data_IF_315821267151
#
_entry.id   IF_315821267151
#
_cell.length_a   1.000
_cell.length_b   1.000
_cell.length_c   1.000
_cell.angle_alpha   90.00
_cell.angle_beta   90.00
_cell.angle_gamma   90.00
#
_symmetry.space_group_name_H-M   'P 1'
#
loop_
_entity.id
_entity.type
_entity.pdbx_description
1 polymer ?
#
# COMPACT_ATOMS: atom_id res chain seq x y z
N UNK A 1 2.58 5.44 16.18
CA UNK A 1 2.96 4.01 15.85
C UNK A 1 3.04 3.60 17.12
N UNK A 2 4.06 3.92 17.82
CA UNK A 2 3.97 2.80 19.32
C UNK A 2 2.96 2.02 19.77
N UNK A 3 1.77 2.56 19.72
CA UNK A 3 0.57 2.00 20.74
C UNK A 3 0.00 1.18 19.44
N UNK A 4 -0.11 1.97 17.91
CA UNK A 4 -0.92 0.96 16.94
C UNK A 4 -0.37 -0.51 16.83
N UNK A 5 1.11 -0.70 17.09
CA UNK A 5 1.21 -2.21 16.60
C UNK A 5 1.39 -2.90 18.07
N UNK A 6 0.53 -2.32 18.81
CA UNK A 6 0.14 -3.41 20.30
C UNK A 6 -0.91 -3.68 20.76
N UNK A 7 -1.20 -4.97 19.76
CA UNK A 7 -2.78 -5.45 19.69
C UNK A 7 -3.17 -5.91 21.34
N UNK A 8 -3.90 -5.68 21.66
CA UNK A 8 -4.70 -5.59 22.89
C UNK A 8 -4.88 -7.33 23.36
N UNK A 9 -4.96 -8.54 22.13
CA UNK A 9 -5.19 -9.67 22.67
C UNK A 9 -4.42 -10.43 20.84
N UNK A 10 -4.12 -11.49 20.67
CA UNK A 10 -3.78 -11.96 19.54
C UNK A 10 -2.42 -11.11 18.51
N UNK A 11 -1.86 -11.76 17.30
CA UNK A 11 -1.06 -10.97 16.57
C UNK A 11 -1.31 -9.78 15.66
N UNK A 12 -0.75 -8.89 15.99
CA UNK A 12 -0.77 -7.56 14.87
C UNK A 12 -1.28 -7.33 13.73
N UNK A 13 -2.19 -7.60 12.38
CA UNK A 13 -1.79 -7.69 11.46
C UNK A 13 -1.58 -6.58 10.59
N UNK A 14 -0.75 -6.25 9.31
CA UNK A 14 -0.54 -5.13 8.58
C UNK A 14 -0.36 -5.95 7.19
N UNK A 15 -1.04 -5.16 6.56
CA UNK A 15 -0.94 -5.38 5.11
C UNK A 15 -0.07 -4.37 4.60
N UNK A 16 0.52 -4.60 3.44
CA UNK A 16 1.90 -4.07 2.36
C UNK A 16 1.49 -4.13 1.35
N UNK A 17 0.89 -2.87 0.65
CA UNK A 17 -0.31 -2.94 -0.68
C UNK A 17 0.77 -1.70 -1.79
N UNK A 18 0.97 -3.04 -2.96
CA UNK A 18 2.11 -2.13 -4.22
C UNK A 18 3.39 -2.26 -3.62
N UNK A 19 3.98 -3.04 -2.44
CA UNK A 19 4.90 -3.02 -1.36
C UNK A 19 6.03 -4.01 -1.70
N UNK A 20 5.82 -4.24 -3.42
CA UNK A 20 7.22 -5.38 -3.74
C UNK A 20 8.04 -4.45 -4.06
N UNK A 21 9.47 -4.68 -3.49
CA UNK A 21 10.12 -5.76 -2.96
C UNK A 21 9.83 -6.26 -1.84
N UNK A 22 8.92 -5.08 -0.47
CA UNK A 22 9.07 -5.03 0.72
C UNK A 22 9.72 -4.53 1.83
N UNK A 23 10.15 -3.39 1.27
CA UNK A 23 10.91 -2.77 2.53
C UNK A 23 10.06 -2.52 4.08
N UNK A 24 8.85 -1.86 3.56
CA UNK A 24 7.47 -1.51 5.12
C UNK A 24 7.57 -3.02 5.30
N UNK A 25 7.28 -4.37 4.85
CA UNK A 25 7.51 -5.76 5.20
C UNK A 25 8.54 -5.87 6.31
N UNK A 26 9.41 -5.68 6.09
CA UNK A 26 10.77 -5.99 6.88
C UNK A 26 11.05 -5.09 7.69
N UNK A 27 10.68 -4.02 7.56
CA UNK A 27 10.20 -2.87 8.55
C UNK A 27 9.08 -3.13 9.32
N UNK A 28 7.83 -3.28 9.58
CA UNK A 28 7.20 -3.54 10.39
C UNK A 28 7.88 -4.81 11.27
N UNK A 29 8.03 -5.91 10.56
CA UNK A 29 7.97 -6.83 10.84
C UNK A 29 9.56 -7.22 12.08
N UNK A 30 10.35 -5.76 11.72
CA UNK A 30 11.64 -5.51 12.70
C UNK A 30 10.71 -4.72 14.26
N UNK A 31 9.84 -4.17 13.73
CA UNK A 31 8.69 -3.12 15.10
C UNK A 31 8.48 -4.28 15.74
N UNK A 32 7.61 -5.18 15.71
CA UNK A 32 7.13 -6.70 16.02
C UNK A 32 8.01 -7.43 16.60
N UNK A 33 7.83 -7.87 17.91
CA UNK A 33 8.27 -9.23 18.39
C UNK A 33 7.97 -10.26 17.43
N UNK A 34 8.92 -11.40 17.47
CA UNK A 34 8.68 -12.63 16.46
C UNK A 34 6.74 -13.08 17.39
N UNK A 35 6.62 -14.02 15.95
CA UNK A 35 5.69 -14.14 16.74
C UNK A 35 4.01 -13.40 16.81
N UNK A 36 4.20 -12.12 16.92
CA UNK A 36 3.75 -10.78 17.29
C UNK A 36 3.16 -10.43 16.00
N UNK A 37 3.62 -10.64 14.98
CA UNK A 37 3.41 -9.76 13.72
C UNK A 37 2.56 -10.64 12.81
N UNK A 38 1.29 -10.69 11.88
CA UNK A 38 0.91 -11.06 10.41
C UNK A 38 1.46 -10.31 9.52
N UNK A 39 1.71 -10.52 8.05
CA UNK A 39 1.98 -9.28 7.02
C UNK A 39 1.30 -10.37 6.01
N UNK A 40 0.82 -9.65 5.35
CA UNK A 40 -0.06 -9.58 3.73
C UNK A 40 0.48 -8.49 3.22
N UNK A 41 0.90 -8.82 1.76
CA UNK A 41 1.86 -8.16 0.62
C UNK A 41 1.10 -8.79 -0.83
N UNK A 42 0.73 -7.46 -1.25
CA UNK A 42 0.23 -7.13 -2.50
C UNK A 42 0.35 -6.47 -3.13
N UNK A 43 0.63 -7.04 -4.60
CA UNK A 43 1.60 -6.38 -5.30
C UNK A 43 2.34 -7.11 -6.44
N UNK A 44 2.06 -6.52 -7.78
CA UNK A 44 1.94 -7.28 -9.06
C UNK A 44 3.08 -8.18 -9.07
N UNK A 45 2.85 -9.35 -9.64
CA UNK A 45 3.56 -10.50 -9.98
C UNK A 45 4.35 -10.73 -11.03
N UNK A 46 6.01 -11.24 -10.50
CA UNK A 46 6.65 -11.17 -11.58
C UNK A 46 6.56 -11.12 -13.30
N UNK A 47 6.49 -11.03 -13.90
CA UNK A 47 6.19 -11.42 -15.52
C UNK A 47 5.29 -11.29 -16.01
N UNK A 48 4.35 -10.26 -15.08
CA UNK A 48 2.17 -9.93 -15.29
C UNK A 48 2.87 -8.86 -15.68
N UNK A 49 3.57 -7.84 -15.55
CA UNK A 49 3.49 -6.59 -15.70
C UNK A 49 4.85 -5.75 -16.00
N UNK A 50 5.45 -5.24 -16.34
CA UNK A 50 7.03 -4.68 -16.89
C UNK A 50 7.69 -3.39 -15.41
N UNK A 51 6.23 -3.47 -14.54
CA UNK A 51 6.39 -2.66 -13.58
C UNK A 51 6.32 -3.41 -11.90
N UNK A 52 6.40 -5.04 -12.43
CA UNK A 52 6.44 -6.14 -11.58
C UNK A 52 8.03 -6.13 -10.72
N UNK A 53 7.92 -6.28 -9.31
CA UNK A 53 8.82 -6.75 -8.59
C UNK A 53 8.57 -7.63 -7.62
N UNK A 54 9.87 -8.51 -7.20
CA UNK A 54 9.69 -9.70 -6.71
C UNK A 54 9.49 -9.71 -5.32
N UNK A 55 8.98 -10.07 -4.44
CA UNK A 55 8.99 -9.59 -3.15
C UNK A 55 10.24 -10.09 -2.66
N UNK A 56 10.80 -10.02 -1.93
CA UNK A 56 12.20 -10.64 -0.89
C UNK A 56 11.95 -12.08 -0.53
N UNK A 57 13.08 -12.46 -0.94
CA UNK A 57 13.08 -13.83 -0.53
C UNK A 57 12.71 -14.42 0.95
N UNK A 58 13.63 -13.43 1.37
CA UNK A 58 13.76 -13.74 3.11
C UNK A 58 11.99 -13.78 3.59
N UNK A 59 11.10 -12.28 2.59
CA UNK A 59 9.82 -12.36 3.08
C UNK A 59 8.57 -13.86 3.01
N UNK A 60 9.55 -14.28 1.70
CA UNK A 60 8.33 -15.35 0.80
C UNK A 60 8.66 -16.64 1.65
N UNK A 61 10.08 -16.54 2.50
CA UNK A 61 10.29 -17.72 3.25
C UNK A 61 9.51 -17.89 4.89
N UNK A 62 8.88 -16.83 5.18
CA UNK A 62 8.07 -16.50 6.30
C UNK A 62 7.02 -17.41 6.27
N UNK A 63 6.75 -17.93 7.48
CA UNK A 63 5.18 -18.38 7.67
C UNK A 63 3.87 -17.09 8.05
N UNK A 64 4.63 -16.25 8.77
CA UNK A 64 3.86 -15.38 8.70
C UNK A 64 3.90 -14.14 8.03
N UNK A 65 4.41 -14.45 6.92
CA UNK A 65 4.29 -13.42 5.68
C UNK A 65 3.22 -13.94 4.61
N UNK A 66 2.22 -13.87 4.17
CA UNK A 66 1.37 -14.09 3.08
C UNK A 66 1.24 -13.31 1.78
N UNK A 67 1.95 -13.42 0.54
CA UNK A 67 1.63 -12.57 -0.25
C UNK A 67 0.74 -13.15 -1.31
N UNK A 68 -0.11 -12.15 -1.63
CA UNK A 68 -1.51 -12.34 -2.45
C UNK A 68 -1.29 -11.87 -4.10
N UNK A 69 -1.96 -12.49 -4.68
CA UNK A 69 -1.99 -11.85 -6.31
C UNK A 69 -3.36 -12.39 -6.73
N UNK A 70 -4.52 -11.94 -6.06
CA UNK A 70 -5.63 -12.27 -6.43
C UNK A 70 -6.08 -13.36 -7.26
N UNK A 71 -7.38 -13.39 -7.77
CA UNK A 71 -7.59 -14.76 -8.61
C UNK A 71 -6.93 -14.71 -9.91
N UNK A 72 -6.84 -13.76 -10.72
CA UNK A 72 -6.01 -13.82 -11.88
C UNK A 72 -4.57 -14.05 -11.79
N UNK A 73 -4.00 -13.78 -10.43
CA UNK A 73 -2.56 -14.24 -10.01
C UNK A 73 -1.55 -13.19 -10.76
N UNK A 74 -2.23 -11.79 -11.05
CA UNK A 74 -1.03 -10.96 -11.60
C UNK A 74 -0.64 -10.00 -10.48
N UNK A 75 -1.43 -9.78 -9.34
CA UNK A 75 -1.35 -8.93 -8.51
C UNK A 75 -1.73 -7.75 -8.54
N UNK A 76 -2.33 -7.67 -9.87
CA UNK A 76 -2.80 -5.83 -9.77
C UNK A 76 -4.01 -5.13 -9.01
N UNK A 77 -3.97 -4.77 -8.33
CA UNK A 77 -4.52 -3.79 -7.29
C UNK A 77 -6.05 -3.11 -7.47
N UNK A 78 -5.64 -2.73 -8.73
CA UNK A 78 -7.06 -2.27 -9.92
C UNK A 78 -7.90 -3.22 -10.75
N UNK A 79 -7.36 -4.26 -10.31
CA UNK A 79 -8.80 -5.15 -10.92
C UNK A 79 -9.31 -5.71 -9.74
N UNK A 80 -10.96 -5.53 -10.05
CA UNK A 80 -11.52 -5.26 -8.91
C UNK A 80 -11.79 -6.74 -8.37
N UNK A 81 -11.31 -7.92 -8.94
CA UNK A 81 -11.65 -9.28 -8.62
C UNK A 81 -10.37 -9.44 -7.73
N UNK A 82 -9.49 -8.95 -8.01
CA UNK A 82 -8.19 -9.20 -7.19
C UNK A 82 -8.06 -8.54 -5.69
N UNK A 83 -8.99 -7.39 -5.98
CA UNK A 83 -8.87 -6.48 -4.63
C UNK A 83 -10.03 -7.04 -3.50
N UNK A 84 -11.11 -7.73 -4.92
CA UNK A 84 -12.00 -8.44 -3.30
C UNK A 84 -11.37 -9.77 -2.92
N UNK A 85 -10.83 -10.39 -3.61
CA UNK A 85 -9.95 -11.89 -2.94
C UNK A 85 -9.02 -10.95 -2.12
N UNK A 86 -8.14 -10.49 -2.05
CA UNK A 86 -7.12 -10.17 -1.49
C UNK A 86 -7.86 -9.48 -0.48
N UNK A 87 -9.07 -8.85 -0.11
CA UNK A 87 -9.57 -8.61 1.04
C UNK A 87 -10.78 -9.53 2.12
N UNK A 88 -10.61 -10.84 1.05
CA UNK A 88 -11.07 -12.25 1.65
C UNK A 88 -10.48 -12.61 2.35
N UNK A 89 -9.12 -12.55 2.02
CA UNK A 89 -7.97 -13.45 2.70
C UNK A 89 -7.64 -12.78 4.09
N UNK A 90 -7.28 -11.11 3.64
CA UNK A 90 -6.75 -10.44 4.92
C UNK A 90 -8.62 -10.32 6.22
N UNK A 91 -9.77 -9.62 5.46
CA UNK A 91 -10.85 -9.40 6.67
C UNK A 91 -10.33 -8.31 7.18
N UNK A 92 -11.60 -7.48 7.92
CA UNK A 92 -11.51 -6.45 8.94
C UNK A 92 -10.47 -6.60 10.00
N UNK A 93 -9.68 -7.18 9.78
CA UNK A 93 -8.22 -6.82 10.97
C UNK A 93 -7.03 -6.54 10.96
N UNK A 94 -6.65 -5.70 10.30
CA UNK A 94 -5.58 -5.02 9.87
C UNK A 94 -5.59 -3.72 10.94
N UNK A 95 -4.32 -3.72 11.62
CA UNK A 95 -4.48 -3.01 12.38
C UNK A 95 -3.67 -1.87 11.94
N UNK A 96 -2.70 -2.47 10.55
CA UNK A 96 -1.74 -1.04 9.86
C UNK A 96 -2.22 -1.69 8.19
N UNK A 97 -2.29 -0.48 7.59
CA UNK A 97 -2.20 -0.60 6.18
C UNK A 97 -0.49 -0.09 5.40
N UNK A 98 -0.29 0.00 4.82
CA UNK A 98 1.00 0.94 4.05
C UNK A 98 0.41 0.24 2.46
N UNK A 99 1.09 1.54 1.77
CA UNK A 99 0.51 1.91 0.52
C UNK A 99 1.83 2.74 -0.31
N UNK A 100 1.88 2.06 -1.43
CA UNK A 100 3.52 2.85 -1.65
C UNK A 100 3.46 2.26 -3.28
N UNK A 101 1.73 2.30 -3.87
CA UNK A 101 1.87 2.59 -5.25
C UNK A 101 2.36 3.68 -5.98
N UNK A 102 2.93 3.44 -6.97
CA UNK A 102 3.79 4.50 -7.70
C UNK A 102 4.75 3.62 -8.92
N UNK A 103 5.21 4.40 -10.38
CA UNK A 103 6.05 3.78 -11.37
C UNK A 103 6.52 4.79 -11.29
N UNK A 104 7.45 4.79 -12.17
CA UNK A 104 8.78 5.59 -13.08
C UNK A 104 7.82 6.37 -14.29
N UNK A 105 7.16 7.54 -13.75
CA UNK A 105 6.85 8.45 -15.12
C UNK A 105 8.09 8.81 -15.50
N UNK A 106 8.85 8.99 -16.87
CA UNK A 106 9.68 10.03 -17.36
C UNK A 106 9.66 10.49 -18.68
N UNK A 107 10.60 10.98 -18.97
CA UNK A 107 10.64 11.85 -20.58
C UNK A 107 9.80 10.98 -21.66
N UNK A 108 8.67 11.06 -22.38
CA UNK A 108 8.05 10.52 -23.41
C UNK A 108 8.84 11.03 -24.72
N UNK A 109 8.48 9.86 -25.71
CA UNK A 109 9.11 9.76 -26.61
C UNK A 109 9.64 11.48 -27.62
N UNK A 110 8.27 11.96 -27.39
CA UNK A 110 8.30 13.45 -28.35
C UNK A 110 9.27 14.33 -27.28
N UNK A 111 9.60 14.23 -26.35
CA UNK A 111 9.99 15.43 -24.94
C UNK A 111 9.04 16.03 -23.79
N UNK A 112 8.31 14.75 -23.42
CA UNK A 112 7.21 15.44 -22.92
C UNK A 112 7.28 15.10 -21.19
N UNK A 113 7.50 16.33 -20.47
CA UNK A 113 7.70 15.73 -19.54
C UNK A 113 6.30 15.01 -18.58
N UNK A 114 6.13 13.70 -19.05
CA UNK A 114 4.69 13.32 -18.05
C UNK A 114 5.15 12.86 -16.81
N UNK A 115 6.67 13.49 -15.91
CA UNK A 115 6.08 13.18 -14.47
C UNK A 115 5.20 13.98 -14.32
N UNK A 116 4.90 15.46 -14.72
CA UNK A 116 3.91 16.26 -14.34
C UNK A 116 2.55 15.62 -14.54
N UNK A 117 1.96 14.52 -15.15
CA UNK A 117 0.59 13.96 -14.83
C UNK A 117 0.79 12.70 -13.78
N UNK A 118 1.58 12.49 -13.01
CA UNK A 118 2.72 11.38 -12.50
C UNK A 118 1.12 11.63 -11.40
N UNK A 119 0.16 12.31 -10.63
CA UNK A 119 -0.81 12.63 -9.97
C UNK A 119 -2.18 11.72 -11.09
N UNK A 120 -2.44 12.01 -12.10
CA UNK A 120 -3.48 11.36 -12.90
C UNK A 120 -3.24 10.13 -13.18
N UNK A 121 -1.85 10.07 -13.64
CA UNK A 121 -0.96 8.43 -14.14
C UNK A 121 -1.62 7.23 -12.86
N UNK A 122 -1.21 7.62 -11.77
CA UNK A 122 -1.40 7.16 -10.63
C UNK A 122 -2.73 6.87 -9.85
N UNK A 123 -4.09 7.68 -10.23
CA UNK A 123 -5.33 7.82 -9.66
C UNK A 123 -5.64 6.62 -9.22
N UNK A 124 -5.84 5.43 -10.59
CA UNK A 124 -6.80 4.38 -10.21
C UNK A 124 -6.15 3.31 -9.08
N UNK A 125 -4.35 3.05 -9.35
CA UNK A 125 -4.25 2.52 -8.02
C UNK A 125 -4.32 3.21 -6.98
N UNK A 126 -3.94 4.81 -6.41
CA UNK A 126 -4.34 5.23 -5.40
C UNK A 126 -5.58 4.97 -4.98
N UNK A 127 -6.33 4.82 -5.56
CA UNK A 127 -7.97 5.03 -5.75
C UNK A 127 -8.20 3.41 -5.15
N UNK A 128 -7.66 2.25 -5.60
CA UNK A 128 -8.00 0.87 -5.28
C UNK A 128 -6.84 0.85 -4.05
N UNK A 129 -5.66 1.28 -3.52
CA UNK A 129 -5.20 1.36 -2.18
C UNK A 129 -5.89 2.11 -1.29
N UNK A 130 -6.56 3.06 -1.23
CA UNK A 130 -7.84 3.43 -0.27
C UNK A 130 -8.49 2.46 -0.18
N UNK A 131 -9.30 2.09 -1.11
CA UNK A 131 -10.22 1.07 -0.84
C UNK A 131 -10.32 -0.31 -0.05
N UNK A 132 -8.85 -0.86 -0.62
CA UNK A 132 -8.55 -1.85 0.15
C UNK A 132 -8.46 -1.76 1.39
N UNK A 133 -7.73 -0.89 1.51
CA UNK A 133 -6.99 0.21 3.04
C UNK A 133 -8.75 0.10 3.72
N UNK A 134 -9.53 0.57 3.50
CA UNK A 134 -11.21 1.47 4.40
C UNK A 134 -11.58 -0.53 4.45
N UNK A 135 -11.24 -1.30 3.41
CA UNK A 135 -11.91 -3.31 3.55
C UNK A 135 -11.54 -3.72 4.60
N UNK A 136 -10.04 -3.19 4.63
CA UNK A 136 -9.37 -4.42 5.72
C UNK A 136 -8.86 -3.59 7.00
N UNK A 137 -8.96 -2.11 7.13
CA UNK A 137 -8.31 -2.22 8.61
C UNK A 137 -9.84 -2.19 9.32
N UNK A 138 -8.90 -2.72 10.68
CA UNK A 138 -9.86 -2.63 11.83
C UNK A 138 -10.23 -1.44 12.29
N UNK A 139 -11.49 -1.18 13.24
CA UNK A 139 -11.12 -0.33 14.20
C UNK A 139 -10.35 0.32 14.64
N UNK A 140 -9.78 1.37 15.23
CA UNK A 140 -9.01 1.88 15.72
C UNK A 140 -7.18 2.01 14.57
N UNK A 141 -7.05 1.63 13.58
CA UNK A 141 -6.30 0.84 12.60
C UNK A 141 -5.57 2.30 11.69
N UNK A 142 -4.79 2.21 11.76
CA UNK A 142 -3.64 2.62 10.72
C UNK A 142 -3.59 2.59 9.44
N UNK A 143 -3.27 4.38 8.70
CA UNK A 143 -3.35 3.78 7.11
C UNK A 143 -1.83 4.62 7.18
N UNK A 144 -1.11 4.47 6.10
CA UNK A 144 0.15 5.35 5.62
C UNK A 144 -0.14 4.99 4.01
N UNK A 145 0.12 6.02 3.61
CA UNK A 145 -0.48 5.85 1.83
C UNK A 145 0.61 6.76 1.77
N UNK A 146 1.25 6.63 0.13
CA UNK A 146 1.64 7.73 -0.60
C UNK A 146 0.95 8.43 -1.44
N UNK A 147 1.09 9.66 -1.29
CA UNK A 147 0.54 10.43 -2.58
C UNK A 147 1.66 11.10 -3.28
N UNK A 148 1.60 11.73 -4.70
CA UNK A 148 2.35 12.61 -5.42
C UNK A 148 1.50 13.79 -5.22
N UNK A 149 1.35 14.71 -6.23
CA UNK A 149 0.53 15.63 -6.27
C UNK A 149 -1.35 15.49 -5.88
N UNK A 150 -1.59 16.55 -5.39
CA UNK A 150 -2.69 16.73 -5.33
C UNK A 150 -3.67 17.87 -5.50
N UNK A 151 -3.36 17.73 -6.94
CA UNK A 151 -4.27 19.07 -7.25
C UNK A 151 -5.86 18.26 -7.94
N UNK A 152 -6.08 17.25 -8.06
CA UNK A 152 -6.70 17.15 -8.89
C UNK A 152 -8.02 16.96 -8.10
N UNK A 153 -9.47 17.31 -8.42
CA UNK A 153 -10.79 16.14 -7.91
C UNK A 153 -10.76 15.21 -7.18
N UNK A 154 -10.02 14.21 -7.81
CA UNK A 154 -9.93 13.09 -7.39
C UNK A 154 -8.82 12.87 -6.22
N UNK A 155 -7.84 13.06 -6.22
CA UNK A 155 -7.20 13.03 -5.12
C UNK A 155 -7.64 13.95 -3.96
N UNK A 156 -7.99 15.31 -3.87
CA UNK A 156 -8.57 16.02 -3.20
C UNK A 156 -9.61 15.20 -2.38
N UNK A 157 -10.98 14.60 -2.99
CA UNK A 157 -11.86 13.86 -2.86
C UNK A 157 -12.08 12.57 -1.81
N UNK A 158 -10.56 11.92 -1.96
CA UNK A 158 -9.71 11.42 -1.61
C UNK A 158 -9.30 11.60 -0.21
N UNK A 159 -8.58 12.49 0.04
CA UNK A 159 -7.86 12.69 1.02
C UNK A 159 -9.20 13.80 1.85
N UNK A 160 -10.40 14.32 1.53
CA UNK A 160 -11.62 14.44 1.78
C UNK A 160 -12.16 13.38 3.12
N UNK A 161 -12.02 12.08 1.92
CA UNK A 161 -12.72 10.27 2.43
C UNK A 161 -12.20 10.16 3.65
N UNK A 162 -11.07 10.41 3.06
CA UNK A 162 -10.02 9.88 4.75
C UNK A 162 -10.04 10.82 5.85
N UNK A 163 -10.18 12.11 5.51
CA UNK A 163 -10.19 13.18 6.78
C UNK A 163 -11.38 13.02 7.20
N UNK A 164 -12.76 12.42 6.37
CA UNK A 164 -13.73 11.73 7.41
C UNK A 164 -14.11 10.73 7.91
N UNK A 165 -13.10 9.49 7.76
CA UNK A 165 -12.94 8.20 7.83
C UNK A 165 -12.02 8.23 9.41
N UNK A 166 -11.11 8.52 9.10
CA UNK A 166 -10.35 8.52 10.45
C UNK A 166 -10.19 9.56 11.49
N UNK A 167 -9.89 9.21 12.54
CA UNK A 167 -9.73 10.64 13.79
C UNK A 167 -8.36 11.41 13.42
N UNK A 168 -7.48 11.64 12.60
CA UNK A 168 -6.23 12.01 12.49
C UNK A 168 -5.70 11.63 11.32
N UNK A 169 -5.92 12.92 10.64
CA UNK A 169 -4.99 12.67 9.47
C UNK A 169 -3.97 13.68 8.87
N UNK A 170 -2.50 13.39 8.74
CA UNK A 170 -1.68 14.18 8.61
C UNK A 170 -0.87 13.98 7.24
N UNK A 171 -0.47 15.12 6.57
CA UNK A 171 -0.06 14.91 5.32
C UNK A 171 1.66 15.27 5.40
N UNK A 172 2.53 14.29 5.40
CA UNK A 172 4.01 14.77 5.81
C UNK A 172 4.93 13.93 4.73
N UNK A 173 5.83 15.11 4.21
CA UNK A 173 6.96 15.08 3.26
C UNK A 173 8.05 14.84 4.25
N UNK A 174 8.53 13.40 4.35
CA UNK A 174 9.78 12.43 5.12
C UNK A 174 10.94 13.49 4.49
N UNK A 175 12.24 13.68 5.29
CA UNK A 175 13.23 14.25 5.18
C UNK A 175 13.89 13.20 4.32
N UNK A 176 13.58 11.57 4.31
CA UNK A 176 14.23 11.02 3.47
C UNK A 176 13.81 11.28 1.61
N UNK A 177 12.60 11.49 1.88
CA UNK A 177 11.79 11.71 0.36
C UNK A 177 12.35 13.07 0.06
N UNK A 178 12.87 12.69 -1.46
CA UNK A 178 13.89 13.63 -1.98
C UNK A 178 12.82 15.23 -2.03
N UNK A 179 13.88 15.93 -2.45
CA UNK A 179 13.29 17.51 -1.82
C UNK A 179 12.25 17.62 -3.22
N UNK A 180 12.96 17.36 -3.98
CA UNK A 180 12.66 17.96 -5.66
C UNK A 180 12.06 17.09 -6.60
N UNK A 181 10.98 15.91 -5.56
CA UNK A 181 9.98 15.40 -6.01
C UNK A 181 8.57 15.55 -5.20
N UNK A 182 7.38 15.28 -6.25
CA UNK A 182 5.94 15.69 -5.23
C UNK A 182 5.94 15.09 -4.48
#
# INVERSE_FOLDING_TARGET
LGGALKPSTGAAVFVDVCGAPGAWSKHLFRLGAEGQMQGYGFSLREGTNPLSCTWYQELLAREEFTALWGTDGSGDVCVPANLADAVGHIGRRASIVVADGGFGVGVGAAGEHLENYQEIIVSQVLLAEVLLALRTLASGGCFVCKFFDTFTHLTIGLLYVLAVAFEDVRVVKPRLSRIVNS
#
